data_IF_389753945601
#
_entry.id   IF_389753945601
#
_cell.length_a   1.000
_cell.length_b   1.000
_cell.length_c   1.000
_cell.angle_alpha   90.00
_cell.angle_beta   90.00
_cell.angle_gamma   90.00
#
_symmetry.space_group_name_H-M   'P 1'
#
loop_
_entity.id
_entity.type
_entity.pdbx_description
1 polymer ?
#
# COMPACT_ATOMS: atom_id res chain seq x y z
N UNK A 1 75.18 12.80 31.41
CA UNK A 1 75.70 13.88 30.09
C UNK A 1 74.12 14.17 29.33
N UNK A 2 73.98 15.39 29.42
CA UNK A 2 72.78 15.68 28.63
C UNK A 2 72.49 15.16 27.21
N UNK A 3 70.64 15.54 26.98
CA UNK A 3 70.55 15.65 26.24
C UNK A 3 68.61 15.33 25.80
N UNK A 4 68.12 15.76 26.34
CA UNK A 4 66.97 17.01 25.98
C UNK A 4 65.80 17.02 24.58
N UNK A 5 64.67 17.07 24.45
CA UNK A 5 63.95 17.17 23.77
C UNK A 5 63.06 16.16 22.75
N UNK A 6 62.22 15.94 22.28
CA UNK A 6 61.02 15.90 21.98
C UNK A 6 59.65 15.38 21.68
N UNK A 7 58.66 15.78 21.95
CA UNK A 7 56.91 14.93 21.87
C UNK A 7 56.64 15.61 20.35
N UNK A 8 56.40 14.32 19.60
CA UNK A 8 55.75 14.64 18.39
C UNK A 8 54.48 13.76 18.66
N UNK A 9 53.51 14.90 18.39
CA UNK A 9 51.68 14.83 18.18
C UNK A 9 52.01 14.73 16.74
N UNK A 10 51.95 12.84 16.30
CA UNK A 10 51.37 12.63 15.01
C UNK A 10 49.51 12.54 15.19
N UNK A 11 49.05 13.58 14.61
CA UNK A 11 47.81 13.43 14.77
C UNK A 11 47.61 12.74 13.28
N UNK A 12 46.81 11.16 13.75
CA UNK A 12 46.47 10.50 12.88
C UNK A 12 45.00 10.67 12.23
N UNK A 13 44.91 11.83 11.18
CA UNK A 13 43.70 12.00 10.80
C UNK A 13 42.84 11.04 10.19
N UNK A 14 41.72 10.51 10.88
CA UNK A 14 40.91 9.33 10.15
C UNK A 14 40.00 10.65 9.37
N UNK A 15 40.62 9.49 7.87
CA UNK A 15 39.85 10.13 6.78
C UNK A 15 38.52 9.24 6.52
N UNK A 16 37.51 9.83 7.64
CA UNK A 16 36.09 8.58 7.52
C UNK A 16 35.36 9.24 6.41
N UNK A 17 35.81 8.41 5.06
CA UNK A 17 35.06 8.29 3.53
C UNK A 17 34.33 7.58 4.18
N UNK A 18 33.36 7.62 4.67
CA UNK A 18 31.84 7.22 4.86
C UNK A 18 30.74 7.44 3.57
N UNK A 19 31.59 6.80 1.84
CA UNK A 19 30.79 6.92 0.88
C UNK A 19 29.96 6.15 1.50
N UNK A 20 28.39 6.76 1.80
CA UNK A 20 27.46 6.19 1.18
C UNK A 20 27.20 6.26 -0.27
N UNK A 21 26.84 4.98 -0.91
CA UNK A 21 26.97 4.47 -1.52
C UNK A 21 25.65 4.70 -1.38
N UNK A 22 24.53 5.83 -2.30
CA UNK A 22 23.21 5.17 -2.33
C UNK A 22 22.77 4.19 -3.28
N UNK A 23 22.79 3.15 -2.44
CA UNK A 23 22.22 1.84 -3.03
C UNK A 23 20.85 2.62 -4.12
N UNK A 24 21.62 3.11 -5.39
CA UNK A 24 19.99 3.24 -6.39
C UNK A 24 19.18 1.79 -6.68
N UNK A 25 18.45 1.78 -5.74
CA UNK A 25 17.05 0.60 -5.61
C UNK A 25 16.08 0.39 -6.59
N UNK A 26 15.70 -0.23 -7.12
CA UNK A 26 14.30 -0.55 -8.09
C UNK A 26 13.57 0.13 -7.31
N UNK A 27 12.36 0.87 -7.44
CA UNK A 27 10.90 1.12 -6.98
C UNK A 27 10.27 -0.63 -7.35
N UNK A 28 10.33 -1.46 -8.20
CA UNK A 28 9.95 -2.45 -8.24
C UNK A 28 10.19 -3.26 -7.03
N UNK A 29 11.78 -3.19 -6.97
CA UNK A 29 12.10 -4.21 -6.06
C UNK A 29 11.39 -3.75 -4.70
N UNK A 30 11.59 -2.49 -4.50
CA UNK A 30 10.73 -2.13 -2.86
C UNK A 30 9.70 -2.22 -2.76
N UNK A 31 8.78 -2.14 -3.81
CA UNK A 31 7.35 -2.44 -4.22
C UNK A 31 6.87 -4.13 -3.57
N UNK A 32 7.80 -4.86 -4.34
CA UNK A 32 7.86 -6.61 -4.51
C UNK A 32 8.03 -6.66 -2.99
N UNK A 33 8.77 -6.62 -2.21
CA UNK A 33 8.89 -6.43 -0.84
C UNK A 33 7.98 -6.38 -0.19
N UNK A 34 7.33 -4.99 -0.16
CA UNK A 34 5.70 -4.77 0.40
C UNK A 34 5.06 -5.21 -0.26
N UNK A 35 4.78 -6.08 -1.02
CA UNK A 35 3.74 -6.94 -1.61
C UNK A 35 4.08 -8.63 -1.09
N UNK A 36 5.38 -8.90 -0.49
CA UNK A 36 5.17 -10.28 -0.22
C UNK A 36 5.40 -10.17 1.37
N UNK A 37 5.46 -8.86 2.42
CA UNK A 37 5.44 -9.30 3.60
C UNK A 37 4.07 -9.77 4.00
N UNK A 38 4.40 -10.57 4.70
CA UNK A 38 3.65 -11.77 5.55
C UNK A 38 2.72 -11.56 6.47
N UNK A 39 1.53 -11.16 5.99
CA UNK A 39 0.24 -10.57 6.74
C UNK A 39 -0.61 -11.55 7.79
N UNK A 40 -0.24 -12.36 7.87
CA UNK A 40 -1.10 -13.34 8.72
C UNK A 40 -2.01 -14.17 7.86
N UNK A 41 -2.28 -15.65 8.02
CA UNK A 41 -3.22 -16.46 7.42
C UNK A 41 -4.87 -16.18 7.55
N UNK A 42 -4.82 -15.48 8.93
CA UNK A 42 -6.37 -15.06 9.31
C UNK A 42 -6.52 -13.24 9.72
N UNK A 43 -7.48 -12.74 9.30
CA UNK A 43 -7.33 -11.37 9.92
C UNK A 43 -8.55 -11.24 10.38
N UNK A 44 -9.12 -10.21 11.36
CA UNK A 44 -10.13 -9.45 11.36
C UNK A 44 -9.54 -7.96 11.98
N UNK A 45 -10.61 -7.40 11.35
CA UNK A 45 -10.68 -5.97 11.36
C UNK A 45 -11.69 -5.49 11.53
N UNK A 46 -12.01 -4.30 12.85
CA UNK A 46 -13.46 -3.81 12.76
C UNK A 46 -12.53 -2.20 12.70
N UNK A 47 -13.36 -1.43 11.51
CA UNK A 47 -12.77 -0.01 11.21
C UNK A 47 -14.06 0.57 11.14
N UNK A 48 -13.46 2.02 11.58
CA UNK A 48 -14.87 3.16 11.42
C UNK A 48 -14.09 4.24 10.11
N UNK A 49 -15.22 4.77 9.19
CA UNK A 49 -14.58 5.92 8.21
C UNK A 49 -15.20 6.99 8.40
N UNK A 50 -14.63 7.91 8.70
CA UNK A 50 -15.83 9.00 8.56
C UNK A 50 -15.39 9.61 6.66
N UNK A 51 -16.52 9.87 6.13
CA UNK A 51 -16.47 10.39 4.78
C UNK A 51 -17.30 12.07 4.89
N UNK A 52 -16.26 12.80 4.65
CA UNK A 52 -16.47 14.24 4.81
C UNK A 52 -16.62 15.07 3.19
N UNK A 53 -17.65 15.32 3.26
CA UNK A 53 -17.66 16.15 1.77
C UNK A 53 -16.96 17.49 1.43
N UNK A 54 -16.86 18.32 0.06
CA UNK A 54 -16.61 19.64 0.04
C UNK A 54 -17.37 20.42 0.97
N UNK A 55 -18.56 20.04 0.96
CA UNK A 55 -19.18 21.27 2.17
C UNK A 55 -18.76 21.03 3.83
N UNK A 56 -18.12 19.78 4.02
CA UNK A 56 -17.67 19.51 5.65
C UNK A 56 -19.20 19.09 5.99
N UNK A 57 -20.11 18.45 5.26
CA UNK A 57 -20.87 17.27 5.84
C UNK A 57 -20.44 16.11 6.30
N UNK A 58 -20.37 15.66 7.13
CA UNK A 58 -19.79 14.35 7.41
C UNK A 58 -20.55 12.92 7.62
N UNK A 59 -20.47 11.81 7.17
CA UNK A 59 -20.82 10.57 7.33
C UNK A 59 -19.96 9.54 7.93
N UNK A 60 -20.47 8.89 8.80
CA UNK A 60 -19.89 7.69 10.01
C UNK A 60 -20.30 6.46 9.52
N UNK A 61 -19.15 5.41 8.82
CA UNK A 61 -19.56 3.94 8.35
C UNK A 61 -18.87 3.12 9.72
N UNK A 62 -19.22 2.02 9.90
CA UNK A 62 -18.46 1.34 10.59
C UNK A 62 -18.16 -0.30 10.11
N UNK A 63 -17.32 -0.93 9.68
CA UNK A 63 -17.71 -2.41 8.97
C UNK A 63 -16.70 -3.11 9.90
N UNK A 64 -16.07 -4.58 9.17
CA UNK A 64 -15.62 -5.40 9.53
C UNK A 64 -14.85 -5.59 8.15
N UNK A 65 -13.66 -5.70 8.49
CA UNK A 65 -12.93 -6.61 7.22
C UNK A 65 -12.64 -7.99 7.55
N UNK A 66 -12.69 -8.93 6.72
CA UNK A 66 -11.72 -10.22 7.37
C UNK A 66 -10.90 -10.91 5.92
N UNK A 67 -10.01 -11.49 6.34
CA UNK A 67 -9.23 -11.63 5.37
C UNK A 67 -8.68 -13.27 5.25
N UNK A 68 -8.58 -14.30 4.93
CA UNK A 68 -8.44 -15.60 4.85
C UNK A 68 -7.51 -16.07 3.39
N UNK A 69 -6.53 -16.73 4.05
CA UNK A 69 -5.26 -16.66 3.08
C UNK A 69 -5.20 -18.51 3.59
N UNK A 70 -5.22 -19.16 2.17
CA UNK A 70 -4.71 -21.19 2.17
C UNK A 70 -4.28 -21.27 1.15
N UNK A 71 -2.96 -21.43 0.85
CA UNK A 71 -2.14 -21.79 0.01
C UNK A 71 -2.17 -21.29 -0.57
N UNK A 72 -2.20 -19.96 -0.62
CA UNK A 72 -1.91 -19.04 -1.48
C UNK A 72 -3.38 -18.15 -2.60
N UNK A 73 -4.48 -18.86 -1.92
CA UNK A 73 -5.48 -18.42 -2.22
C UNK A 73 -6.29 -17.48 -1.30
N UNK A 74 -6.10 -16.06 -1.45
CA UNK A 74 -6.69 -15.38 -0.55
C UNK A 74 -7.69 -14.39 -0.84
N UNK A 75 -8.40 -14.12 0.10
CA UNK A 75 -9.77 -14.13 -0.07
C UNK A 75 -10.14 -12.62 0.87
N UNK A 76 -10.62 -12.00 0.74
CA UNK A 76 -10.92 -10.86 1.56
C UNK A 76 -12.64 -10.23 1.70
N UNK A 77 -12.96 -10.24 3.03
CA UNK A 77 -14.58 -9.69 3.00
C UNK A 77 -14.65 -8.29 3.80
N UNK A 78 -15.50 -7.51 3.35
CA UNK A 78 -15.41 -6.29 4.07
C UNK A 78 -17.37 -6.39 4.13
N UNK A 79 -17.46 -6.09 5.42
CA UNK A 79 -19.23 -6.31 5.78
C UNK A 79 -19.34 -4.67 6.43
N UNK A 80 -20.34 -4.28 5.88
CA UNK A 80 -20.77 -2.91 6.79
C UNK A 80 -21.62 -3.11 7.99
N UNK A 81 -21.84 -2.80 8.89
CA UNK A 81 -22.22 -2.50 9.96
C UNK A 81 -23.08 -1.61 10.81
N UNK A 82 -23.09 -0.55 10.18
CA UNK A 82 -24.05 0.68 9.84
C UNK A 82 -23.36 1.64 9.38
N UNK A 83 -24.24 2.94 8.56
CA UNK A 83 -25.43 2.86 8.67
C UNK A 83 -26.58 2.20 8.90
N UNK A 84 -27.68 2.21 8.65
CA UNK A 84 -28.67 1.05 9.00
C UNK A 84 -28.97 1.06 7.31
N UNK A 85 -29.04 1.90 6.48
CA UNK A 85 -29.16 1.81 4.94
C UNK A 85 -28.44 1.39 4.02
N UNK A 86 -26.95 1.17 4.44
CA UNK A 86 -25.63 -0.25 4.01
C UNK A 86 -25.34 -1.04 5.06
N UNK A 87 -26.25 -1.01 6.25
CA UNK A 87 -25.81 -2.32 7.10
C UNK A 87 -25.95 -3.73 6.06
N UNK A 88 -24.95 -4.73 6.53
CA UNK A 88 -25.03 -5.88 6.02
C UNK A 88 -24.53 -6.02 4.11
N UNK A 89 -24.53 -4.96 3.82
CA UNK A 89 -24.24 -4.60 2.23
C UNK A 89 -22.12 -5.32 2.35
N UNK A 90 -21.82 -6.09 2.03
CA UNK A 90 -20.64 -6.33 1.23
C UNK A 90 -19.96 -7.15 0.28
N UNK A 91 -18.69 -6.73 0.60
CA UNK A 91 -17.68 -6.98 -0.99
C UNK A 91 -17.03 -8.15 -0.82
N UNK A 92 -16.82 -9.24 -1.01
CA UNK A 92 -15.65 -10.07 -1.36
C UNK A 92 -14.78 -9.97 -2.97
N UNK A 93 -13.63 -9.93 -2.26
CA UNK A 93 -12.27 -10.05 -3.30
C UNK A 93 -11.75 -11.07 -3.70
N UNK A 94 -11.79 -11.89 -4.29
CA UNK A 94 -10.95 -13.14 -4.44
C UNK A 94 -9.62 -12.78 -5.19
N UNK A 95 -8.56 -12.80 -4.94
CA UNK A 95 -7.14 -12.99 -5.32
C UNK A 95 -6.65 -13.67 -6.05
N UNK A 96 -6.67 -13.54 -7.74
CA UNK A 96 -6.80 -14.37 -8.71
C UNK A 96 -4.46 -14.32 -9.15
N UNK A 97 -3.91 -15.98 -9.02
CA UNK A 97 -2.77 -15.50 -9.96
C UNK A 97 -2.66 -15.59 -11.32
N UNK A 98 -2.12 -14.43 -11.58
CA UNK A 98 -2.09 -14.71 -13.13
C UNK A 98 -3.14 -13.96 -13.86
N UNK A 99 -4.00 -13.44 -12.75
CA UNK A 99 -5.37 -12.74 -13.75
C UNK A 99 -5.60 -11.87 -12.93
N UNK A 100 -6.84 -11.05 -13.20
CA UNK A 100 -7.41 -9.86 -12.55
C UNK A 100 -7.99 -10.40 -11.19
N UNK A 101 -8.70 -9.73 -9.57
CA UNK A 101 -9.18 -10.37 -8.59
C UNK A 101 -10.34 -10.27 -8.96
N UNK A 102 -11.36 -11.18 -8.75
CA UNK A 102 -13.08 -11.12 -8.81
C UNK A 102 -13.42 -10.66 -7.48
N UNK A 103 -14.70 -9.72 -7.63
CA UNK A 103 -14.96 -9.03 -6.45
C UNK A 103 -16.49 -9.58 -6.78
N UNK A 104 -17.26 -9.96 -5.57
CA UNK A 104 -18.66 -9.92 -5.41
C UNK A 104 -19.33 -8.85 -4.66
N UNK A 105 -20.28 -7.90 -5.30
CA UNK A 105 -20.74 -6.82 -4.39
C UNK A 105 -22.00 -7.75 -3.75
N UNK A 106 -22.72 -7.67 -2.53
CA UNK A 106 -23.86 -8.00 -1.82
C UNK A 106 -24.61 -7.23 -1.70
N UNK A 107 -25.65 -6.42 -1.86
CA UNK A 107 -26.65 -5.86 -1.54
C UNK A 107 -27.99 -6.68 -1.03
N UNK A 108 -28.13 -6.03 0.26
CA UNK A 108 -29.28 -7.03 1.35
C UNK A 108 -30.55 -6.57 0.67
N UNK A 109 -30.41 -5.28 0.94
CA UNK A 109 -31.86 -4.42 -0.10
C UNK A 109 -32.51 -4.79 -1.40
N UNK A 110 -31.94 -5.30 -2.12
CA UNK A 110 -32.10 -6.04 -2.93
C UNK A 110 -31.98 -7.50 -3.30
N UNK A 111 -31.16 -8.73 -2.34
CA UNK A 111 -30.79 -9.65 -2.17
C UNK A 111 -30.32 -10.40 -3.62
N UNK A 112 -29.52 -9.20 -3.59
CA UNK A 112 -28.46 -9.59 -5.06
C UNK A 112 -27.14 -9.31 -4.81
N UNK A 113 -26.59 -10.29 -5.60
CA UNK A 113 -25.28 -10.46 -5.93
C UNK A 113 -24.87 -9.39 -7.43
N UNK A 114 -23.89 -8.92 -7.12
CA UNK A 114 -23.76 -8.27 -8.22
C UNK A 114 -21.93 -8.39 -8.71
N UNK A 115 -21.38 -9.19 -9.51
CA UNK A 115 -19.88 -9.37 -10.40
C UNK A 115 -19.05 -7.81 -10.07
N UNK A 116 -18.22 -7.61 -9.96
CA UNK A 116 -18.04 -6.56 -10.30
C UNK A 116 -17.17 -6.48 -11.76
N UNK A 117 -17.30 -5.98 -12.66
CA UNK A 117 -16.27 -6.03 -13.80
C UNK A 117 -15.61 -5.65 -13.63
N UNK A 118 -14.56 -5.98 -14.72
CA UNK A 118 -13.11 -5.54 -14.94
C UNK A 118 -13.27 -4.18 -15.31
N UNK A 119 -14.12 -3.31 -16.04
CA UNK A 119 -14.11 -2.09 -16.68
C UNK A 119 -14.81 -1.70 -15.56
N UNK A 120 -15.42 -2.35 -14.56
CA UNK A 120 -16.41 -1.51 -13.43
C UNK A 120 -15.03 -0.99 -12.01
N UNK A 121 -14.31 -1.29 -12.51
CA UNK A 121 -13.10 -1.11 -11.40
C UNK A 121 -13.18 0.17 -10.66
N UNK A 122 -13.10 1.41 -11.76
CA UNK A 122 -13.38 2.82 -11.43
C UNK A 122 -14.42 2.91 -10.63
N UNK A 123 -15.41 2.34 -10.50
CA UNK A 123 -16.36 2.85 -9.89
C UNK A 123 -16.39 3.12 -7.88
N UNK A 124 -16.88 3.98 -7.58
CA UNK A 124 -16.78 3.97 -5.83
C UNK A 124 -17.66 3.19 -5.39
N UNK A 125 -16.49 2.55 -4.30
CA UNK A 125 -17.00 1.44 -3.58
C UNK A 125 -18.28 2.31 -2.25
N UNK A 126 -19.26 2.15 -2.98
CA UNK A 126 -20.79 2.44 -2.19
C UNK A 126 -20.41 3.87 -0.97
N UNK A 127 -20.00 4.45 -2.52
CA UNK A 127 -20.06 6.12 -2.18
C UNK A 127 -18.79 6.98 -1.07
N UNK A 128 -17.94 5.48 -1.11
CA UNK A 128 -16.61 6.25 -0.42
C UNK A 128 -15.67 6.88 -1.44
N UNK A 129 -14.84 7.25 -1.29
CA UNK A 129 -13.59 7.80 -2.31
C UNK A 129 -13.04 6.82 -2.72
N UNK A 130 -12.88 5.91 -2.29
CA UNK A 130 -12.37 4.22 -2.43
C UNK A 130 -13.18 3.89 -3.90
N UNK A 131 -11.86 3.84 -5.31
CA UNK A 131 -12.86 2.49 -6.18
C UNK A 131 -12.57 1.28 -5.63
N UNK A 132 -13.31 0.04 -6.49
CA UNK A 132 -13.26 -1.28 -6.18
C UNK A 132 -11.66 -1.89 -6.30
N UNK A 133 -10.78 -1.21 -7.20
CA UNK A 133 -9.44 -1.17 -7.65
C UNK A 133 -8.58 -1.01 -6.25
N UNK A 134 -8.85 -0.40 -5.37
CA UNK A 134 -8.64 0.18 -4.32
C UNK A 134 -8.55 -1.31 -3.29
N UNK A 135 -9.69 -1.65 -3.00
CA UNK A 135 -10.10 -3.20 -2.64
C UNK A 135 -9.36 -3.95 -3.22
N UNK A 136 -8.65 -4.02 -3.96
CA UNK A 136 -7.57 -5.42 -4.28
C UNK A 136 -6.28 -5.49 -3.55
N UNK A 137 -5.36 -6.62 -3.78
CA UNK A 137 -3.88 -6.32 -3.96
C UNK A 137 -3.50 -5.54 -5.37
N UNK A 138 -2.27 -4.80 -5.23
CA UNK A 138 -1.52 -4.19 -5.94
C UNK A 138 -0.73 -4.79 -6.95
N UNK A 139 -1.46 -4.68 -8.10
CA UNK A 139 -0.86 -5.93 -9.20
C UNK A 139 0.53 -5.13 -10.18
N UNK A 140 1.76 -5.29 -9.13
CA UNK A 140 3.19 -4.99 -9.33
C UNK A 140 3.19 -4.73 -11.28
N UNK A 141 2.88 -6.06 -11.49
CA UNK A 141 3.72 -6.03 -12.93
C UNK A 141 2.46 -5.51 -13.69
N UNK A 142 1.82 -4.72 -13.59
CA UNK A 142 0.59 -3.55 -13.92
C UNK A 142 1.38 -1.62 -13.96
N UNK A 143 2.74 -2.23 -13.63
CA UNK A 143 3.32 -0.46 -13.47
C UNK A 143 4.80 -0.84 -14.17
N UNK A 144 5.68 -0.09 -14.26
CA UNK A 144 7.04 0.93 -14.80
C UNK A 144 7.33 0.99 -13.56
N UNK A 145 8.02 1.12 -12.74
CA UNK A 145 8.83 1.83 -11.80
C UNK A 145 9.78 2.33 -12.32
N UNK A 146 10.22 3.81 -11.52
CA UNK A 146 11.42 4.46 -11.45
C UNK A 146 12.71 4.27 -10.44
N UNK A 147 13.87 4.61 -10.66
CA UNK A 147 14.73 3.78 -9.80
C UNK A 147 14.01 5.05 -8.22
N UNK A 148 14.38 4.17 -7.05
CA UNK A 148 13.85 5.07 -5.96
C UNK A 148 15.49 6.12 -5.71
N UNK A 149 15.00 7.20 -4.83
CA UNK A 149 15.43 8.28 -3.98
C UNK A 149 15.21 7.81 -2.93
N UNK A 150 16.08 8.99 -2.00
CA UNK A 150 15.75 8.76 -0.58
C UNK A 150 15.22 10.19 -0.38
N UNK A 151 14.04 9.90 0.46
CA UNK A 151 13.41 11.12 1.04
C UNK A 151 13.11 11.20 2.80
N UNK A 152 12.67 12.49 3.18
CA UNK A 152 11.77 12.31 4.48
C UNK A 152 10.67 12.81 4.55
N UNK A 153 9.81 11.21 5.39
CA UNK A 153 8.29 11.80 5.21
C UNK A 153 7.60 11.41 6.65
N UNK A 154 7.66 12.58 7.60
CA UNK A 154 6.75 12.31 8.74
C UNK A 154 7.64 12.17 9.42
N UNK A 155 8.86 12.44 9.36
CA UNK A 155 9.79 12.02 10.30
C UNK A 155 11.19 10.74 10.00
N UNK A 156 10.47 9.90 9.10
CA UNK A 156 10.88 8.73 8.94
C UNK A 156 11.73 8.92 7.52
N UNK A 157 13.06 8.04 7.23
CA UNK A 157 13.48 7.86 6.01
C UNK A 157 12.47 6.73 5.44
N UNK A 158 12.44 7.27 3.77
CA UNK A 158 11.70 6.74 2.83
C UNK A 158 12.29 6.50 2.02
N UNK A 159 12.13 5.26 1.22
CA UNK A 159 12.17 4.94 -0.94
C UNK A 159 10.70 5.83 -1.18
N UNK A 160 11.33 6.73 -1.93
CA UNK A 160 10.29 7.65 -2.77
C UNK A 160 10.61 7.09 -4.39
N UNK A 161 9.45 6.65 -4.48
CA UNK A 161 9.45 6.14 -6.34
C UNK A 161 8.35 5.95 -7.20
N UNK A 162 7.87 6.62 -8.40
CA UNK A 162 7.30 6.29 -8.97
C UNK A 162 6.60 4.78 -9.67
N UNK A 163 5.45 4.88 -9.85
CA UNK A 163 5.18 3.59 -10.43
C UNK A 163 3.94 4.35 -11.31
N UNK A 164 4.58 4.12 -13.12
CA UNK A 164 3.67 4.23 -13.99
C UNK A 164 2.78 3.28 -14.83
N UNK A 165 1.24 2.93 -14.90
CA UNK A 165 0.77 2.04 -15.13
C UNK A 165 1.44 1.68 -16.89
N UNK A 166 1.20 0.55 -17.32
CA UNK A 166 1.80 -0.07 -18.66
C UNK A 166 0.78 0.38 -20.13
N UNK A 167 0.97 0.16 -20.37
CA UNK A 167 -0.61 0.59 -22.23
C UNK A 167 -1.21 -0.42 -21.73
N UNK A 168 -2.39 -0.38 -22.28
CA UNK A 168 -3.24 -1.58 -21.63
C UNK A 168 -2.95 -2.29 -20.66
N UNK A 169 -2.48 -1.92 -19.82
CA UNK A 169 -2.46 -2.21 -17.86
C UNK A 169 -4.04 -2.20 -17.60
N UNK A 170 -4.95 -2.90 -16.73
CA UNK A 170 -6.22 -3.15 -16.36
C UNK A 170 -5.65 -2.52 -14.93
N UNK A 171 -5.68 -1.10 -14.88
CA UNK A 171 -5.77 0.32 -13.84
C UNK A 171 -6.20 1.01 -13.95
N UNK A 172 -7.14 1.83 -12.95
CA UNK A 172 -7.77 3.34 -12.76
C UNK A 172 -7.01 4.44 -12.77
N UNK A 173 -5.75 3.92 -11.97
CA UNK A 173 -4.22 4.96 -12.39
C UNK A 173 -3.51 4.49 -12.96
N UNK A 174 -3.24 5.95 -13.67
CA UNK A 174 -2.33 6.07 -14.62
C UNK A 174 -1.03 6.00 -13.94
N UNK A 175 -0.55 7.01 -12.55
CA UNK A 175 0.93 7.12 -12.14
C UNK A 175 0.16 6.99 -10.73
N UNK A 176 1.13 6.36 -9.96
CA UNK A 176 1.17 6.18 -8.15
C UNK A 176 2.47 6.71 -7.76
N UNK A 177 2.59 7.60 -6.50
CA UNK A 177 4.01 8.01 -6.38
C UNK A 177 3.86 7.31 -4.31
N UNK A 178 4.94 6.70 -4.21
CA UNK A 178 4.52 6.06 -2.88
C UNK A 178 6.24 6.27 -2.37
N UNK A 179 6.08 6.32 -0.73
CA UNK A 179 7.20 6.40 0.58
C UNK A 179 6.91 5.34 0.83
N UNK A 180 8.01 4.37 0.60
CA UNK A 180 8.03 3.40 1.71
C UNK A 180 8.83 3.41 2.95
N UNK A 181 8.54 3.46 4.11
CA UNK A 181 9.84 3.36 4.99
C UNK A 181 10.90 2.61 5.13
N UNK A 182 11.85 2.83 5.22
CA UNK A 182 13.03 2.35 5.00
C UNK A 182 13.57 0.83 5.98
N UNK A 183 12.96 1.55 7.23
CA UNK A 183 12.95 0.15 8.29
C UNK A 183 11.58 -0.46 7.85
N UNK A 184 10.66 -0.76 8.34
CA UNK A 184 9.50 -1.35 7.97
C UNK A 184 8.81 -1.83 7.06
N UNK A 185 9.22 -1.57 5.67
CA UNK A 185 9.10 -1.12 4.17
C UNK A 185 7.31 -1.01 4.17
N UNK A 186 6.68 -0.21 5.24
CA UNK A 186 5.43 0.09 5.22
C UNK A 186 5.19 1.31 4.31
N UNK A 187 4.24 1.18 3.20
CA UNK A 187 4.03 3.07 2.69
C UNK A 187 3.67 3.75 3.83
N UNK A 188 4.22 5.10 3.80
CA UNK A 188 3.60 6.20 4.84
C UNK A 188 2.43 6.96 3.73
N UNK A 189 1.27 7.67 3.72
CA UNK A 189 0.28 7.96 3.04
C UNK A 189 0.19 9.51 3.35
#
# INVERSE_FOLDING_TARGET
MSFLFAIFIAGYLCIGASGATAEIRDGREIQLSVKNQYAGDDQVWRWDMLLTNKTGYARKRSAYRYMKDRGGLRKIMIRFLSPADIRQTGLLTWENTGADDTQFLYLPALKKIRRIATNDKEQTFVGTDFNYEDLENLKVDNYTYSAAGDDMREGKECYFYEATAKPGANTVYSRMRTWTDKESFIRIH
#
